data_IF_791520600710
#
_entry.id   IF_791520600710
#
_cell.length_a   1.000
_cell.length_b   1.000
_cell.length_c   1.000
_cell.angle_alpha   90.00
_cell.angle_beta   90.00
_cell.angle_gamma   90.00
#
_symmetry.space_group_name_H-M   'P 1'
#
loop_
_entity.id
_entity.type
_entity.pdbx_description
1 polymer ?
#
# COMPACT_ATOMS: atom_id res chain seq x y z
N UNK A 1 2.77 -111.69 26.47
CA UNK A 1 2.44 -112.47 25.45
C UNK A 1 0.92 -111.32 24.78
N UNK A 2 1.94 -111.50 23.32
CA UNK A 2 0.61 -110.15 21.97
C UNK A 2 1.25 -108.66 21.87
N UNK A 3 2.61 -108.64 21.12
CA UNK A 3 3.06 -107.88 19.97
C UNK A 3 1.80 -108.15 18.99
N UNK A 4 0.77 -107.14 18.08
CA UNK A 4 1.29 -106.61 17.07
C UNK A 4 0.19 -105.34 17.06
N UNK A 5 1.05 -105.03 15.88
CA UNK A 5 0.66 -102.96 15.43
C UNK A 5 -0.61 -103.03 14.40
N UNK A 6 -0.37 -101.47 13.86
CA UNK A 6 -0.29 -100.90 12.57
C UNK A 6 -1.59 -100.70 12.09
N UNK A 7 -1.93 -99.65 12.07
CA UNK A 7 -2.68 -98.14 10.80
C UNK A 7 -4.08 -99.06 10.52
N UNK A 8 -4.46 -98.12 9.48
CA UNK A 8 -4.74 -96.46 9.36
C UNK A 8 -6.08 -96.37 8.91
N UNK A 9 -7.14 -95.47 9.04
CA UNK A 9 -7.80 -94.40 8.07
C UNK A 9 -8.66 -93.52 8.84
N UNK A 10 -8.22 -91.93 9.05
CA UNK A 10 -9.12 -91.39 8.18
C UNK A 10 -10.76 -90.84 8.09
N UNK A 11 -10.97 -89.62 7.93
CA UNK A 11 -11.92 -89.09 7.99
C UNK A 11 -12.93 -88.58 8.64
N UNK A 12 -12.79 -87.73 9.86
CA UNK A 12 -14.31 -87.05 9.98
C UNK A 12 -13.85 -85.72 10.20
N UNK A 13 -14.26 -85.30 8.65
CA UNK A 13 -14.44 -83.88 8.34
C UNK A 13 -14.93 -82.79 9.76
N UNK A 14 -15.49 -81.88 9.67
CA UNK A 14 -16.17 -80.78 9.38
C UNK A 14 -15.62 -79.33 9.77
N UNK A 15 -15.83 -78.06 8.36
CA UNK A 15 -15.05 -77.63 8.35
C UNK A 15 -15.70 -75.70 9.19
N UNK A 16 -14.29 -75.32 9.82
CA UNK A 16 -15.01 -73.83 10.49
C UNK A 16 -13.86 -72.79 10.01
N UNK A 17 -14.09 -72.08 9.16
CA UNK A 17 -13.51 -70.66 8.91
C UNK A 17 -12.07 -70.34 9.79
N UNK A 18 -11.04 -69.76 8.99
CA UNK A 18 -9.73 -68.78 9.52
C UNK A 18 -10.15 -67.59 10.28
N UNK A 19 -10.04 -67.86 11.51
CA UNK A 19 -10.18 -66.15 11.88
C UNK A 19 -8.72 -65.51 11.62
N UNK A 20 -9.15 -64.19 11.00
CA UNK A 20 -8.66 -63.35 10.45
C UNK A 20 -7.68 -61.97 11.55
N UNK A 21 -6.76 -62.74 11.61
CA UNK A 21 -6.53 -61.74 13.29
C UNK A 21 -6.20 -60.47 12.63
N UNK A 22 -6.58 -59.51 12.72
CA UNK A 22 -6.97 -58.05 12.99
C UNK A 22 -5.89 -57.80 13.74
N UNK A 23 -4.81 -57.42 12.44
CA UNK A 23 -3.59 -56.35 12.99
C UNK A 23 -4.04 -55.04 12.54
N UNK A 24 -4.10 -54.19 13.23
CA UNK A 24 -3.96 -52.77 12.84
C UNK A 24 -2.93 -52.25 11.72
N UNK A 25 -3.45 -52.33 10.63
CA UNK A 25 -2.98 -51.24 10.02
C UNK A 25 -2.43 -49.69 10.30
N UNK A 26 -0.63 -50.02 10.44
CA UNK A 26 -0.29 -48.76 10.44
C UNK A 26 -0.83 -48.25 9.32
N UNK A 27 -1.09 -46.79 9.82
CA UNK A 27 -1.76 -46.29 8.38
C UNK A 27 -0.13 -45.55 8.53
N UNK A 28 0.84 -46.01 7.53
CA UNK A 28 1.89 -45.28 6.76
C UNK A 28 1.13 -43.76 5.95
N UNK A 29 1.35 -42.82 6.71
CA UNK A 29 0.92 -41.63 6.38
C UNK A 29 1.99 -41.13 5.71
N UNK A 30 2.05 -40.97 4.05
CA UNK A 30 3.12 -40.94 3.19
C UNK A 30 4.14 -39.26 3.73
N UNK A 31 5.06 -39.22 4.21
CA UNK A 31 5.87 -37.86 4.61
C UNK A 31 5.52 -36.96 3.47
N UNK A 32 5.84 -37.72 2.14
CA UNK A 32 5.56 -36.47 0.75
C UNK A 32 4.21 -35.63 0.93
N UNK A 33 3.56 -35.59 1.94
CA UNK A 33 2.46 -34.43 2.71
C UNK A 33 3.09 -33.31 3.05
N UNK A 34 3.93 -33.76 4.25
CA UNK A 34 4.60 -32.51 5.10
C UNK A 34 5.71 -32.25 4.17
N UNK A 35 6.31 -32.27 3.38
CA UNK A 35 6.95 -31.28 2.91
C UNK A 35 7.01 -30.50 1.46
N UNK A 36 5.97 -31.17 0.76
CA UNK A 36 4.71 -29.85 0.36
C UNK A 36 4.14 -29.02 0.44
N UNK A 37 3.76 -28.82 2.12
CA UNK A 37 3.50 -27.97 2.51
C UNK A 37 4.48 -26.90 2.97
N UNK A 38 5.94 -27.12 4.07
CA UNK A 38 6.40 -26.54 4.13
C UNK A 38 7.21 -25.90 2.87
N UNK A 39 7.30 -26.07 1.95
CA UNK A 39 7.74 -25.02 0.63
C UNK A 39 6.49 -24.12 0.32
N UNK A 40 5.37 -24.51 0.44
CA UNK A 40 4.67 -23.40 -0.14
C UNK A 40 4.92 -22.08 0.67
N UNK A 41 5.05 -23.19 2.26
CA UNK A 41 4.47 -21.48 2.98
C UNK A 41 5.97 -20.84 3.47
N UNK A 42 6.83 -21.58 2.98
CA UNK A 42 7.80 -20.70 2.97
C UNK A 42 8.12 -19.68 1.49
N UNK A 43 7.81 -20.14 0.36
CA UNK A 43 7.86 -19.31 -0.57
C UNK A 43 6.89 -17.90 -0.76
N UNK A 44 5.63 -18.29 0.67
CA UNK A 44 4.61 -17.23 0.58
C UNK A 44 5.26 -15.84 1.80
N UNK A 45 5.98 -16.66 2.36
CA UNK A 45 6.67 -15.49 3.92
C UNK A 45 7.52 -14.81 3.40
N UNK A 46 8.42 -15.52 2.37
CA UNK A 46 9.60 -14.60 1.58
C UNK A 46 9.26 -13.43 0.52
N UNK A 47 7.78 -13.94 0.18
CA UNK A 47 7.36 -12.63 -1.36
C UNK A 47 6.71 -11.65 -0.74
N UNK A 48 6.21 -11.90 0.78
CA UNK A 48 5.72 -10.99 1.54
C UNK A 48 6.16 -9.78 2.16
N UNK A 49 7.79 -9.93 2.38
CA UNK A 49 8.20 -8.99 2.76
C UNK A 49 8.85 -7.94 2.08
N UNK A 50 9.22 -8.19 1.00
CA UNK A 50 9.79 -7.33 -0.07
C UNK A 50 8.93 -6.21 -0.19
N UNK A 51 7.42 -6.00 -0.29
CA UNK A 51 6.42 -5.26 -0.71
C UNK A 51 6.24 -4.38 0.57
N UNK A 52 6.24 -4.60 1.84
CA UNK A 52 6.71 -3.88 3.25
C UNK A 52 7.82 -3.10 3.36
N UNK A 53 8.53 -3.09 2.65
CA UNK A 53 10.20 -3.10 3.20
C UNK A 53 10.06 -1.49 2.22
N UNK A 54 9.22 -1.72 0.94
CA UNK A 54 9.50 -0.61 -0.22
C UNK A 54 8.84 0.55 0.42
N UNK A 55 8.00 0.34 1.06
CA UNK A 55 6.38 1.42 1.29
C UNK A 55 6.90 1.78 2.63
N UNK A 56 7.69 1.34 3.58
CA UNK A 56 7.96 1.89 5.16
C UNK A 56 10.00 2.68 4.24
N UNK A 57 10.82 1.93 3.82
CA UNK A 57 11.65 3.20 2.96
C UNK A 57 11.04 4.22 2.46
N UNK A 58 10.02 4.39 1.32
CA UNK A 58 9.39 5.71 1.48
C UNK A 58 8.93 6.91 1.90
N UNK A 59 8.59 6.03 3.20
CA UNK A 59 7.57 7.16 4.45
C UNK A 59 8.98 7.90 5.07
N UNK A 60 10.17 7.49 4.93
CA UNK A 60 11.52 8.21 6.02
C UNK A 60 11.92 9.31 5.52
N UNK A 61 11.82 9.99 4.56
CA UNK A 61 12.48 10.82 4.24
C UNK A 61 11.47 11.43 3.07
N UNK A 62 10.35 12.41 3.33
CA UNK A 62 9.84 13.32 3.47
C UNK A 62 9.87 14.62 4.05
N UNK A 63 9.48 15.88 3.16
CA UNK A 63 9.28 16.79 3.71
C UNK A 63 7.64 17.29 3.50
N UNK A 64 7.39 18.80 4.61
CA UNK A 64 6.36 19.40 4.29
C UNK A 64 6.60 20.76 3.17
N UNK A 65 5.62 20.93 2.46
CA UNK A 65 5.83 22.46 1.81
C UNK A 65 4.60 23.21 1.99
N UNK A 66 5.14 24.17 2.83
CA UNK A 66 3.86 25.56 3.04
C UNK A 66 4.20 26.45 1.68
N UNK A 67 3.28 27.27 2.36
CA UNK A 67 3.01 28.60 0.68
C UNK A 67 1.72 28.97 0.91
N UNK A 68 1.79 29.88 0.25
CA UNK A 68 0.27 30.66 -0.24
C UNK A 68 0.32 31.33 -1.87
N UNK A 69 -1.11 31.28 -1.79
CA UNK A 69 -1.40 31.56 -3.39
C UNK A 69 -1.93 33.16 -3.14
N UNK A 70 -1.72 33.98 -3.64
CA UNK A 70 -2.27 35.50 -3.81
C UNK A 70 -2.87 35.39 -5.17
N UNK A 71 -4.35 35.93 -4.96
CA UNK A 71 -5.19 36.79 -6.27
C UNK A 71 -5.28 38.06 -5.95
N UNK A 72 -4.42 39.03 -7.15
CA UNK A 72 -4.85 40.43 -7.39
C UNK A 72 -6.25 40.56 -7.36
N UNK A 73 -6.71 41.89 -7.01
CA UNK A 73 -7.93 41.91 -7.29
C UNK A 73 -9.12 41.34 -6.78
N UNK A 74 -9.20 41.03 -5.55
CA UNK A 74 -10.36 40.36 -5.07
C UNK A 74 -11.37 41.46 -4.46
N UNK A 75 -11.70 42.32 -4.40
CA UNK A 75 -12.83 43.93 -4.31
C UNK A 75 -13.16 43.28 -2.89
N UNK A 76 -12.63 42.73 -1.57
CA UNK A 76 -13.64 42.42 -0.48
C UNK A 76 -12.70 43.03 0.57
N UNK A 77 -13.44 43.64 1.50
CA UNK A 77 -12.69 44.28 3.22
C UNK A 77 -11.56 43.53 3.40
N UNK A 78 -10.44 44.13 4.07
CA UNK A 78 -9.46 43.47 4.78
C UNK A 78 -10.38 42.29 6.18
N UNK A 79 -9.04 41.42 5.83
CA UNK A 79 -9.50 40.54 6.98
C UNK A 79 -11.19 39.49 6.60
N UNK A 80 -11.57 39.96 5.41
CA UNK A 80 -12.97 39.06 5.09
C UNK A 80 -12.52 37.65 4.11
N UNK A 81 -12.81 36.79 4.16
CA UNK A 81 -13.12 35.48 3.51
C UNK A 81 -13.49 36.25 2.16
N UNK A 82 -12.34 35.32 1.12
CA UNK A 82 -12.93 35.87 -0.23
C UNK A 82 -12.40 34.63 -1.09
N UNK A 83 -12.83 34.59 -2.20
CA UNK A 83 -12.53 33.41 -3.25
C UNK A 83 -12.22 34.46 -4.56
N UNK A 84 -11.44 33.12 -5.11
CA UNK A 84 -10.96 34.06 -7.06
C UNK A 84 -12.44 34.58 -6.67
N UNK A 85 -12.27 35.44 -8.19
CA UNK A 85 -13.44 36.05 -9.12
C UNK A 85 -13.34 36.38 -10.32
N UNK A 86 -14.12 36.00 -11.43
CA UNK A 86 -13.83 35.94 -12.67
C UNK A 86 -12.93 34.94 -13.20
N UNK A 87 -12.06 35.54 -14.12
CA UNK A 87 -10.93 35.11 -14.43
C UNK A 87 -10.17 33.88 -13.95
N UNK A 88 -10.42 33.53 -12.30
CA UNK A 88 -9.65 33.19 -11.03
C UNK A 88 -11.26 32.06 -10.45
N UNK A 89 -12.12 32.10 -11.35
CA UNK A 89 -13.38 31.68 -10.04
C UNK A 89 -13.03 29.96 -10.01
N UNK A 90 -12.19 29.39 -11.01
CA UNK A 90 -11.71 27.81 -10.31
C UNK A 90 -10.99 28.11 -9.04
N UNK A 91 -10.49 28.52 -8.57
CA UNK A 91 -9.60 28.65 -7.55
C UNK A 91 -10.52 29.59 -6.08
N UNK A 92 -10.55 28.30 -5.46
CA UNK A 92 -11.44 28.58 -3.92
C UNK A 92 -10.66 27.76 -2.60
N UNK A 93 -11.06 27.71 -1.58
CA UNK A 93 -10.96 26.54 -0.31
C UNK A 93 -10.57 25.62 -1.48
N UNK A 94 -9.86 24.51 -1.05
CA UNK A 94 -10.05 23.41 -1.36
C UNK A 94 -9.61 22.99 -2.67
N UNK A 95 -9.42 23.80 -3.13
CA UNK A 95 -8.35 23.82 -4.83
C UNK A 95 -7.33 23.05 -4.71
N UNK A 96 -7.15 21.56 -5.41
CA UNK A 96 -6.01 21.12 -4.85
C UNK A 96 -4.55 21.44 -5.81
N UNK A 97 -3.78 21.20 -5.12
CA UNK A 97 -2.23 21.47 -5.37
C UNK A 97 -1.63 19.87 -5.79
N UNK A 98 -1.03 19.68 -6.64
CA UNK A 98 -0.57 18.52 -7.16
C UNK A 98 0.88 18.76 -7.49
N UNK A 99 1.59 17.75 -6.92
CA UNK A 99 3.29 17.38 -6.63
C UNK A 99 3.49 16.42 -7.57
N UNK A 100 3.85 16.74 -8.40
CA UNK A 100 4.48 15.50 -9.35
C UNK A 100 6.24 15.45 -9.34
N UNK A 101 6.98 14.55 -9.69
CA UNK A 101 8.19 14.71 -10.30
C UNK A 101 8.56 14.88 -11.72
N UNK A 102 9.85 14.07 -11.89
CA UNK A 102 10.72 14.67 -13.23
C UNK A 102 9.99 13.70 -14.04
N UNK A 103 9.40 12.98 -13.99
CA UNK A 103 8.60 11.85 -14.84
C UNK A 103 7.27 12.22 -14.88
N UNK A 104 6.76 13.04 -14.35
CA UNK A 104 5.45 13.62 -14.61
C UNK A 104 4.46 12.57 -13.34
N UNK A 105 4.83 11.93 -12.90
CA UNK A 105 4.50 11.20 -11.67
C UNK A 105 4.07 11.79 -10.06
N UNK A 106 2.51 11.64 -10.03
CA UNK A 106 1.98 12.36 -9.11
C UNK A 106 2.81 11.91 -7.39
N UNK A 107 3.54 12.40 -6.66
CA UNK A 107 3.76 12.13 -5.70
C UNK A 107 3.12 12.96 -4.20
N UNK A 108 3.05 13.78 -4.07
CA UNK A 108 1.83 14.59 -3.61
C UNK A 108 0.85 15.57 -3.87
N UNK A 109 0.17 15.91 -2.75
CA UNK A 109 -1.26 16.32 -3.04
C UNK A 109 -1.95 17.06 -1.85
N UNK A 110 -2.04 18.47 -2.03
CA UNK A 110 -2.12 19.07 -0.67
C UNK A 110 -3.59 19.93 -1.62
N UNK A 111 -4.33 21.08 -1.22
CA UNK A 111 -5.60 21.97 -0.97
C UNK A 111 -5.28 23.31 -0.53
N UNK A 112 -5.88 23.94 -1.11
CA UNK A 112 -5.67 25.52 -0.70
C UNK A 112 -6.65 25.89 0.52
N UNK A 113 -6.30 25.98 1.42
CA UNK A 113 -7.03 26.98 2.59
C UNK A 113 -8.17 27.97 2.68
N UNK A 114 -8.40 28.19 3.15
CA UNK A 114 -9.88 29.39 3.22
C UNK A 114 -9.07 30.80 3.21
N UNK A 115 -9.09 31.45 1.53
CA UNK A 115 -8.92 32.61 1.50
C UNK A 115 -9.07 33.45 1.89
N UNK A 116 -8.32 34.74 2.66
CA UNK A 116 -8.52 35.83 3.29
C UNK A 116 -7.96 37.10 2.82
N UNK A 117 -9.00 38.21 2.62
CA UNK A 117 -8.98 39.25 1.96
C UNK A 117 -7.62 40.12 2.49
N UNK A 118 -6.18 40.70 1.90
CA UNK A 118 -5.37 41.71 2.76
C UNK A 118 -4.70 42.79 1.94
N UNK A 119 -5.35 43.81 1.96
CA UNK A 119 -5.92 45.08 0.86
C UNK A 119 -6.92 44.52 -0.42
N UNK A 120 -6.19 44.48 -1.34
CA UNK A 120 -6.88 44.33 -2.62
C UNK A 120 -6.69 42.67 -2.79
N UNK A 121 -5.92 42.24 -2.28
CA UNK A 121 -5.58 40.69 -2.69
C UNK A 121 -6.41 39.23 -2.30
N UNK A 122 -6.65 38.53 -2.67
CA UNK A 122 -7.29 37.30 -1.26
C UNK A 122 -5.99 36.15 -1.63
N UNK A 123 -5.64 36.10 -0.43
CA UNK A 123 -4.59 35.29 -0.05
C UNK A 123 -4.86 33.56 0.50
N UNK A 124 -4.69 32.53 0.10
CA UNK A 124 -5.07 31.49 0.23
C UNK A 124 -3.74 30.56 0.65
N UNK A 125 -3.59 29.91 1.76
CA UNK A 125 -2.55 29.18 2.71
C UNK A 125 -2.49 28.12 2.09
N UNK A 126 -1.30 26.94 2.04
CA UNK A 126 -1.39 25.78 1.43
C UNK A 126 -0.78 24.90 1.93
N UNK A 127 -0.55 23.76 2.30
CA UNK A 127 0.28 22.92 3.14
C UNK A 127 0.41 21.59 2.28
N UNK A 128 1.41 20.95 2.02
CA UNK A 128 1.40 19.70 1.02
C UNK A 128 2.57 18.88 1.87
N UNK A 129 1.89 17.56 2.84
CA UNK A 129 2.90 16.82 3.64
C UNK A 129 3.17 15.70 2.44
N UNK A 130 4.03 14.95 3.00
CA UNK A 130 4.60 14.02 2.36
C UNK A 130 5.31 13.86 0.89
N UNK A 131 6.16 14.95 1.10
CA UNK A 131 6.85 15.12 -0.33
C UNK A 131 7.83 14.46 -0.13
N UNK A 132 8.21 13.56 -1.18
CA UNK A 132 9.29 12.55 -0.83
C UNK A 132 11.02 14.14 -1.42
N UNK A 133 12.31 13.06 -0.59
CA UNK A 133 12.91 13.94 -0.86
C UNK A 133 13.53 13.50 -2.12
N UNK A 134 13.54 12.13 -2.76
CA UNK A 134 14.34 11.64 -3.29
C UNK A 134 14.99 12.50 -4.61
N UNK A 135 13.82 13.29 -5.22
CA UNK A 135 13.55 14.01 -6.94
C UNK A 135 14.87 14.99 -6.47
N UNK A 136 14.63 15.28 -7.98
CA UNK A 136 15.78 16.78 -8.26
C UNK A 136 15.05 18.27 -8.02
N UNK A 137 13.97 17.77 -9.12
CA UNK A 137 13.07 18.67 -8.97
C UNK A 137 11.20 18.13 -9.33
N UNK A 138 10.55 18.80 -8.76
CA UNK A 138 9.09 18.79 -8.67
C UNK A 138 8.56 19.76 -9.85
N UNK A 139 7.07 19.44 -10.53
CA UNK A 139 6.45 19.91 -10.65
C UNK A 139 5.57 20.03 -9.87
N UNK A 140 4.99 21.58 -10.02
CA UNK A 140 3.44 21.94 -8.92
C UNK A 140 2.78 22.44 -9.84
N UNK A 141 1.46 21.68 -9.88
CA UNK A 141 0.07 22.15 -10.51
C UNK A 141 -0.76 22.94 -9.89
N UNK A 142 -1.26 24.12 -9.82
CA UNK A 142 -3.00 23.99 -9.47
C UNK A 142 -4.09 24.55 -9.83
N UNK A 143 -4.84 23.00 -9.35
CA UNK A 143 -6.17 23.07 -9.69
C UNK A 143 -5.83 22.57 -11.05
N UNK A 144 -6.39 23.30 -12.33
CA UNK A 144 -6.32 22.91 -13.82
C UNK A 144 -5.16 24.44 -14.49
N UNK A 145 -4.79 24.83 -13.53
CA UNK A 145 -3.38 25.56 -13.61
C UNK A 145 -2.39 25.05 -14.30
N UNK A 146 -1.43 25.10 -15.29
CA UNK A 146 0.03 24.71 -15.68
C UNK A 146 0.89 24.32 -14.57
N UNK A 147 1.57 23.40 -14.92
CA UNK A 147 2.67 23.11 -14.14
C UNK A 147 3.99 24.04 -13.61
N UNK A 148 4.73 24.15 -12.79
CA UNK A 148 5.76 24.84 -12.03
C UNK A 148 6.86 24.02 -12.08
N UNK A 149 8.08 24.32 -12.23
CA UNK A 149 9.29 23.59 -11.60
C UNK A 149 9.34 24.16 -10.72
N UNK A 150 9.80 23.52 -9.45
CA UNK A 150 10.41 23.80 -8.34
C UNK A 150 11.83 22.85 -7.92
N UNK A 151 13.29 23.41 -7.34
CA UNK A 151 14.12 22.45 -6.77
C UNK A 151 13.37 21.93 -5.23
N UNK A 152 13.97 21.22 -4.79
CA UNK A 152 13.67 20.44 -3.43
C UNK A 152 13.92 21.76 -2.23
N UNK A 153 15.03 22.82 -2.54
CA UNK A 153 15.40 24.14 -1.70
C UNK A 153 13.99 24.56 -1.53
N UNK A 154 13.83 25.30 -3.14
CA UNK A 154 12.24 25.96 -2.94
C UNK A 154 11.61 25.85 -2.37
N UNK A 155 10.78 24.61 -2.63
CA UNK A 155 10.12 23.69 -1.82
C UNK A 155 10.26 23.94 -0.21
N UNK A 156 11.10 23.74 0.22
CA UNK A 156 11.43 23.72 1.46
C UNK A 156 11.33 25.73 2.14
N UNK A 157 12.15 26.31 1.64
CA UNK A 157 12.40 27.72 1.69
C UNK A 157 10.53 28.28 1.95
N UNK A 158 9.97 27.59 1.17
CA UNK A 158 7.89 28.43 1.35
C UNK A 158 8.04 28.87 -0.29
N UNK A 159 7.04 28.54 -0.72
CA UNK A 159 6.43 28.89 -1.65
C UNK A 159 5.04 30.57 -1.75
N UNK A 160 5.38 31.38 -2.07
CA UNK A 160 4.77 32.70 -2.77
C UNK A 160 4.47 32.92 -4.20
N UNK A 161 2.99 32.13 -4.28
CA UNK A 161 2.49 32.13 -5.79
C UNK A 161 1.68 33.05 -6.23
N UNK A 162 1.59 33.61 -7.12
CA UNK A 162 0.78 35.07 -7.26
C UNK A 162 0.54 34.76 -8.88
N UNK A 163 -0.79 34.77 -9.24
CA UNK A 163 -1.72 35.19 -9.85
C UNK A 163 -2.54 36.38 -10.37
#
# INVERSE_FOLDING_TARGET
>A
MGENPLTPAELGEDPVAPDTANRPARRTWPIWVAIGVAAVLFLCCAGTATAGAVVWKMRHDDFTVTGDLTLADSGTKDGAVCSGNEMYGDITPGTQIVVSDAEGTVVAVGTLGEGVSKGSDCVFPFTIEHVPKAQKFYGLTLGQRGTLTYTPKQLKEGLHLYL
#
